data_IF_013839444239
#
_entry.id   IF_013839444239
#
_cell.length_a   1.000
_cell.length_b   1.000
_cell.length_c   1.000
_cell.angle_alpha   90.00
_cell.angle_beta   90.00
_cell.angle_gamma   90.00
#
_symmetry.space_group_name_H-M   'P 1'
#
loop_
_entity.id
_entity.type
_entity.pdbx_description
1 polymer ?
#
# COMPACT_ATOMS: atom_id res chain seq x y z
N UNK A 1 -10.30 24.22 -7.74
CA UNK A 1 -10.18 24.65 -9.10
C UNK A 1 -8.48 24.40 -8.56
N UNK A 2 -7.33 23.39 -9.59
CA UNK A 2 -6.11 23.61 -9.21
C UNK A 2 -5.86 24.23 -10.27
N UNK A 3 -4.48 25.39 -10.18
CA UNK A 3 -4.23 26.47 -10.79
C UNK A 3 -3.76 25.86 -12.18
N UNK A 4 -3.86 26.01 -13.13
CA UNK A 4 -3.02 25.88 -14.59
C UNK A 4 -1.56 26.33 -14.50
N UNK A 5 -0.42 25.03 -14.72
CA UNK A 5 0.83 25.28 -14.46
C UNK A 5 1.10 26.76 -15.65
N UNK A 6 1.79 27.57 -15.12
CA UNK A 6 2.34 28.64 -15.54
C UNK A 6 3.50 28.27 -17.09
N UNK A 7 3.39 28.77 -17.85
CA UNK A 7 4.10 28.45 -18.73
C UNK A 7 5.12 27.86 -18.91
N UNK A 8 5.44 26.80 -19.27
CA UNK A 8 6.80 25.94 -18.49
C UNK A 8 7.88 26.68 -20.19
N UNK A 9 8.81 27.62 -20.18
CA UNK A 9 9.71 27.71 -20.96
C UNK A 9 9.73 26.54 -21.75
N UNK A 10 10.18 26.72 -23.17
CA UNK A 10 9.99 25.89 -24.06
C UNK A 10 11.50 24.37 -23.93
N UNK A 11 12.40 24.93 -22.90
CA UNK A 11 13.29 23.89 -22.78
C UNK A 11 12.53 23.32 -21.66
N UNK A 12 11.99 23.74 -20.59
CA UNK A 12 11.42 22.97 -19.25
C UNK A 12 10.03 22.01 -20.14
N UNK A 13 9.27 22.60 -21.20
CA UNK A 13 8.43 21.59 -21.55
C UNK A 13 8.90 20.73 -22.37
N UNK A 14 10.02 20.54 -22.80
CA UNK A 14 11.02 19.35 -23.44
C UNK A 14 11.12 18.85 -22.16
N UNK A 15 12.32 19.48 -21.68
CA UNK A 15 12.28 18.46 -20.08
C UNK A 15 11.30 17.85 -19.79
N UNK A 16 10.43 18.14 -19.19
CA UNK A 16 9.32 17.38 -19.15
C UNK A 16 8.44 16.21 -19.67
N UNK A 17 8.15 16.43 -20.94
CA UNK A 17 7.97 15.60 -22.06
C UNK A 17 9.17 14.50 -22.33
N UNK A 18 10.46 15.05 -21.77
CA UNK A 18 10.96 13.31 -22.13
C UNK A 18 10.90 12.65 -20.42
N UNK A 19 11.18 13.47 -19.59
CA UNK A 19 10.88 12.99 -17.98
C UNK A 19 9.59 11.83 -18.05
N UNK A 20 8.40 12.24 -18.74
CA UNK A 20 6.91 11.55 -18.89
C UNK A 20 7.49 10.10 -19.59
N UNK A 21 8.33 10.30 -20.95
CA UNK A 21 9.18 8.96 -21.48
C UNK A 21 9.20 8.08 -20.63
N UNK A 22 10.73 8.60 -20.03
CA UNK A 22 11.21 7.88 -19.00
C UNK A 22 10.74 7.50 -18.22
N UNK A 23 9.74 7.50 -17.21
CA UNK A 23 8.96 7.36 -16.03
C UNK A 23 7.97 6.39 -16.77
N UNK A 24 7.35 6.49 -18.05
CA UNK A 24 6.43 5.36 -18.43
C UNK A 24 7.39 4.38 -18.64
N UNK A 25 8.90 3.79 -19.39
CA UNK A 25 9.85 3.09 -19.31
C UNK A 25 9.71 2.69 -18.01
N UNK A 26 10.69 3.28 -16.94
CA UNK A 26 10.51 2.75 -15.39
C UNK A 26 9.56 1.89 -15.10
N UNK A 27 8.10 2.42 -15.11
CA UNK A 27 7.31 1.65 -14.75
C UNK A 27 6.76 0.44 -15.53
N UNK A 28 7.55 -0.04 -16.75
CA UNK A 28 7.10 -1.04 -17.19
C UNK A 28 6.19 -0.81 -18.71
N UNK A 29 5.93 1.17 -18.80
CA UNK A 29 4.82 1.37 -20.59
C UNK A 29 5.80 1.87 -21.36
N UNK A 30 6.52 0.47 -21.37
CA UNK A 30 6.94 0.50 -23.02
C UNK A 30 6.54 1.43 -24.00
N UNK A 31 5.12 1.42 -24.60
CA UNK A 31 4.13 1.22 -25.63
C UNK A 31 3.82 2.75 -25.36
N UNK A 32 3.55 3.25 -24.26
CA UNK A 32 2.98 4.75 -24.00
C UNK A 32 4.43 5.20 -23.48
N UNK A 33 5.73 5.04 -23.51
CA UNK A 33 7.32 5.88 -23.71
C UNK A 33 7.30 6.01 -25.11
N UNK A 34 7.04 5.25 -25.82
CA UNK A 34 7.73 5.08 -27.30
C UNK A 34 6.74 5.56 -28.08
N UNK A 35 5.27 6.42 -27.45
CA UNK A 35 4.69 7.26 -28.23
C UNK A 35 4.79 8.63 -27.78
N UNK A 36 5.30 8.79 -26.27
CA UNK A 36 5.87 10.06 -25.83
C UNK A 36 6.85 10.69 -26.85
N UNK A 37 7.36 9.60 -27.13
CA UNK A 37 9.28 9.92 -27.82
C UNK A 37 8.72 10.20 -29.71
N UNK A 38 7.93 9.32 -30.06
CA UNK A 38 7.29 9.56 -31.17
C UNK A 38 6.32 10.80 -31.45
N UNK A 39 5.83 10.94 -30.66
CA UNK A 39 4.54 11.86 -30.98
C UNK A 39 4.72 13.37 -30.19
N UNK A 40 5.24 13.30 -29.22
CA UNK A 40 5.82 14.91 -28.40
C UNK A 40 6.46 15.04 -28.37
N UNK A 41 7.74 14.62 -28.05
CA UNK A 41 9.47 15.01 -28.35
C UNK A 41 9.70 15.78 -29.54
N UNK A 42 9.35 15.07 -30.81
CA UNK A 42 9.78 16.11 -31.66
C UNK A 42 8.95 17.50 -31.66
N UNK A 43 8.02 17.90 -31.51
CA UNK A 43 6.96 18.69 -31.66
C UNK A 43 7.88 20.22 -30.83
N UNK A 44 8.22 19.18 -29.45
CA UNK A 44 8.84 19.96 -28.33
C UNK A 44 10.46 20.30 -28.59
N UNK A 45 10.91 19.45 -29.54
CA UNK A 45 12.26 19.39 -29.69
C UNK A 45 12.38 20.89 -30.73
N UNK A 46 11.54 20.74 -31.76
CA UNK A 46 11.19 22.22 -32.58
C UNK A 46 10.70 23.19 -32.05
N UNK A 47 9.95 23.18 -31.16
CA UNK A 47 9.32 24.64 -30.11
C UNK A 47 10.66 25.22 -29.70
N UNK A 48 11.24 24.54 -28.77
CA UNK A 48 12.81 25.12 -28.13
C UNK A 48 13.94 25.32 -29.22
N UNK A 49 13.87 24.90 -30.41
CA UNK A 49 14.85 25.15 -31.15
C UNK A 49 14.76 26.21 -32.31
N UNK A 50 13.64 26.91 -31.86
CA UNK A 50 13.01 27.93 -32.76
C UNK A 50 13.37 28.99 -31.48
N UNK A 51 12.65 28.79 -30.18
CA UNK A 51 13.53 30.21 -29.19
C UNK A 51 14.99 30.18 -29.09
N UNK A 52 15.34 29.23 -28.98
CA UNK A 52 16.64 29.11 -28.53
C UNK A 52 17.75 29.99 -29.42
N UNK A 53 18.65 31.28 -28.76
CA UNK A 53 19.74 31.84 -29.97
C UNK A 53 21.05 31.31 -30.27
N UNK A 54 20.50 29.80 -30.64
CA UNK A 54 21.90 29.08 -30.19
C UNK A 54 22.19 28.62 -32.13
N UNK A 55 23.49 28.62 -32.37
CA UNK A 55 23.81 27.79 -33.66
C UNK A 55 23.08 26.30 -33.92
N UNK A 56 22.71 25.96 -35.03
CA UNK A 56 22.70 23.93 -34.81
C UNK A 56 23.36 22.93 -34.29
N UNK A 57 24.77 23.40 -34.26
CA UNK A 57 25.83 22.51 -33.62
C UNK A 57 25.59 22.55 -32.37
N UNK A 58 26.19 23.85 -31.53
CA UNK A 58 25.59 23.95 -30.23
C UNK A 58 24.01 23.77 -29.61
N UNK A 59 23.08 23.85 -30.72
CA UNK A 59 21.45 22.81 -29.98
C UNK A 59 21.78 21.78 -30.26
N UNK A 60 22.03 21.07 -30.91
CA UNK A 60 22.68 19.22 -31.15
C UNK A 60 23.28 18.71 -29.98
N UNK A 61 24.34 19.66 -29.31
CA UNK A 61 25.32 19.51 -28.22
C UNK A 61 24.33 19.48 -26.83
N UNK A 62 23.36 20.43 -27.07
CA UNK A 62 22.86 21.25 -25.83
C UNK A 62 21.14 20.13 -25.81
N UNK A 63 20.96 19.51 -26.63
CA UNK A 63 19.93 18.40 -26.69
C UNK A 63 20.57 16.80 -25.86
N UNK A 64 21.73 16.81 -26.51
CA UNK A 64 22.28 15.73 -26.22
C UNK A 64 22.42 15.74 -24.51
N UNK A 65 23.38 16.58 -24.18
CA UNK A 65 23.50 17.02 -22.71
C UNK A 65 22.04 16.50 -21.81
N UNK A 66 21.11 17.01 -22.63
CA UNK A 66 20.10 17.36 -21.65
C UNK A 66 19.31 15.87 -21.92
N UNK A 67 19.25 15.07 -22.70
CA UNK A 67 18.71 13.67 -23.00
C UNK A 67 19.47 12.90 -22.29
N UNK A 68 20.93 13.04 -22.31
CA UNK A 68 21.73 11.59 -21.38
C UNK A 68 22.04 12.23 -19.45
N UNK A 69 21.45 13.47 -19.52
CA UNK A 69 21.02 13.75 -17.74
C UNK A 69 20.07 13.35 -17.37
N UNK A 70 18.93 13.66 -17.55
CA UNK A 70 17.63 13.05 -17.74
C UNK A 70 17.33 11.62 -17.75
N UNK A 71 17.46 10.57 -18.44
CA UNK A 71 17.86 9.54 -18.74
C UNK A 71 18.76 8.84 -17.20
N UNK A 72 20.31 9.48 -17.16
CA UNK A 72 20.84 9.51 -15.97
C UNK A 72 20.27 9.25 -14.22
N UNK A 73 19.69 10.70 -14.28
CA UNK A 73 18.49 10.85 -13.13
C UNK A 73 17.59 10.00 -13.16
N UNK A 74 16.60 9.30 -14.16
CA UNK A 74 15.73 8.33 -14.25
C UNK A 74 16.05 7.47 -14.10
N UNK A 75 17.42 6.79 -14.18
CA UNK A 75 18.27 5.27 -13.86
C UNK A 75 18.33 5.49 -12.55
N UNK A 76 19.06 6.75 -11.79
CA UNK A 76 19.27 6.86 -10.41
C UNK A 76 18.34 6.73 -9.68
N UNK A 77 16.64 6.89 -10.33
CA UNK A 77 15.40 7.44 -9.52
C UNK A 77 15.30 6.03 -9.15
N UNK A 78 14.85 5.02 -10.42
CA UNK A 78 14.69 3.45 -10.02
C UNK A 78 15.70 2.94 -9.44
N UNK A 79 16.91 2.59 -8.96
CA UNK A 79 17.75 2.56 -8.30
C UNK A 79 17.30 3.00 -6.44
N UNK A 80 16.98 4.16 -6.25
CA UNK A 80 16.21 4.43 -4.99
C UNK A 80 14.98 3.93 -4.75
N UNK A 81 14.08 3.96 -5.92
CA UNK A 81 13.00 3.66 -5.29
C UNK A 81 12.89 2.29 -5.49
N UNK A 82 13.58 1.34 -6.12
CA UNK A 82 13.86 -0.13 -5.60
C UNK A 82 14.25 -0.15 -4.23
N UNK A 83 15.53 0.75 -3.85
CA UNK A 83 15.76 0.51 -2.33
C UNK A 83 14.73 0.92 -1.47
N UNK A 84 14.02 1.96 -1.40
CA UNK A 84 12.64 2.15 -0.81
C UNK A 84 11.89 0.96 -0.77
N UNK A 85 11.45 0.38 -1.78
CA UNK A 85 10.11 -0.60 -2.19
C UNK A 85 10.54 -1.69 -1.51
N UNK A 86 11.76 -2.05 -1.04
CA UNK A 86 12.17 -3.30 -0.48
C UNK A 86 12.07 -3.14 0.80
N UNK A 87 12.57 -1.80 1.55
CA UNK A 87 12.56 -1.34 3.09
C UNK A 87 10.52 -1.03 3.14
N UNK A 88 10.24 -0.46 2.25
CA UNK A 88 9.41 -0.43 2.60
C UNK A 88 7.94 -1.49 2.88
N UNK A 89 8.37 -2.98 1.92
CA UNK A 89 7.96 -3.90 2.05
C UNK A 89 8.16 -4.51 3.43
N UNK A 90 9.55 -4.63 3.77
CA UNK A 90 9.59 -5.12 5.47
C UNK A 90 9.39 -4.81 6.81
N UNK A 91 9.34 -3.06 6.33
CA UNK A 91 8.53 -2.59 7.33
C UNK A 91 7.36 -2.84 7.43
N UNK A 92 6.10 -2.87 6.28
CA UNK A 92 4.97 -3.02 6.58
C UNK A 92 4.82 -4.56 6.50
N UNK A 93 5.42 -5.29 6.33
CA UNK A 93 5.46 -6.67 6.55
C UNK A 93 5.08 -6.88 7.67
N UNK A 94 6.46 -5.97 8.64
CA UNK A 94 6.29 -6.36 10.13
C UNK A 94 5.09 -5.75 10.51
N UNK A 95 4.82 -4.63 10.37
CA UNK A 95 3.37 -3.95 11.26
C UNK A 95 2.57 -4.72 11.04
N UNK A 96 2.14 -5.07 9.56
CA UNK A 96 0.91 -6.56 9.14
C UNK A 96 1.27 -7.43 10.35
N UNK A 97 2.49 -8.26 10.18
CA UNK A 97 2.57 -8.95 11.40
C UNK A 97 2.32 -8.94 12.82
N UNK A 98 2.65 -8.07 13.26
CA UNK A 98 2.36 -7.78 14.85
C UNK A 98 0.87 -7.41 14.88
N UNK A 99 0.43 -6.76 13.81
CA UNK A 99 -1.30 -6.52 14.29
C UNK A 99 -2.19 -7.50 13.96
N UNK A 100 -1.57 -8.27 13.38
CA UNK A 100 -2.39 -10.12 13.03
C UNK A 100 -2.26 -10.61 13.80
N UNK A 101 -0.99 -10.79 14.72
CA UNK A 101 -0.94 -11.71 15.67
C UNK A 101 -1.41 -10.67 17.20
N UNK A 102 -1.37 -9.53 17.04
CA UNK A 102 -2.26 -9.01 18.22
C UNK A 102 -3.84 -9.16 18.14
N UNK A 103 -4.52 -9.07 16.75
CA UNK A 103 -5.66 -9.71 16.59
C UNK A 103 -6.04 -11.09 17.11
N UNK A 104 -4.99 -12.34 16.87
CA UNK A 104 -5.38 -13.49 16.58
C UNK A 104 -5.52 -13.86 18.07
N UNK A 105 -4.43 -13.35 19.14
CA UNK A 105 -4.48 -13.32 20.31
C UNK A 105 -5.65 -12.71 21.07
N UNK A 106 -6.41 -11.59 20.46
CA UNK A 106 -7.21 -11.19 21.29
C UNK A 106 -8.79 -12.32 20.76
N UNK A 107 -8.20 -12.57 19.71
CA UNK A 107 -9.88 -13.60 19.17
C UNK A 107 -9.99 -14.92 20.03
N UNK A 108 -8.12 -15.67 20.41
CA UNK A 108 -8.29 -16.70 21.02
C UNK A 108 -9.00 -16.40 22.16
N UNK A 109 -8.42 -14.96 23.26
CA UNK A 109 -9.27 -14.89 24.63
C UNK A 109 -10.54 -14.61 24.38
N UNK A 110 -11.06 -13.97 23.59
CA UNK A 110 -12.71 -13.64 23.31
C UNK A 110 -13.12 -15.46 22.86
N UNK A 111 -12.67 -16.14 22.57
CA UNK A 111 -12.81 -17.71 22.62
C UNK A 111 -13.61 -18.43 23.35
N UNK A 112 -11.83 -18.34 24.43
CA UNK A 112 -11.55 -19.04 25.48
C UNK A 112 -12.89 -18.54 26.60
N UNK A 113 -13.11 -17.54 26.70
CA UNK A 113 -14.15 -16.17 27.16
C UNK A 113 -15.39 -17.06 27.11
N UNK A 114 -15.56 -17.05 25.96
CA UNK A 114 -17.18 -17.72 25.71
C UNK A 114 -17.14 -19.50 25.66
N UNK A 115 -15.73 -20.06 25.56
CA UNK A 115 -15.64 -21.27 26.06
C UNK A 115 -16.28 -21.58 27.64
N UNK A 116 -15.49 -20.64 28.59
CA UNK A 116 -16.09 -20.74 30.15
C UNK A 116 -17.26 -20.23 30.57
N UNK A 117 -17.58 -19.34 29.16
CA UNK A 117 -19.15 -18.90 29.58
C UNK A 117 -19.70 -20.14 29.55
N UNK A 118 -20.05 -20.84 28.76
CA UNK A 118 -20.80 -21.55 27.72
C UNK A 118 -20.57 -22.98 29.07
N UNK A 119 -19.04 -23.38 29.88
CA UNK A 119 -19.46 -24.66 30.45
C UNK A 119 -19.88 -24.03 31.84
N UNK A 120 -19.85 -23.11 32.42
CA UNK A 120 -20.43 -22.21 33.43
C UNK A 120 -21.91 -22.34 33.06
N UNK A 121 -22.79 -21.76 32.28
CA UNK A 121 -23.79 -22.25 31.84
C UNK A 121 -24.44 -23.82 32.07
N UNK A 122 -23.45 -24.63 31.12
CA UNK A 122 -23.77 -26.10 31.67
C UNK A 122 -24.13 -26.38 32.88
N UNK A 123 -23.05 -26.10 33.73
CA UNK A 123 -22.79 -26.43 35.40
C UNK A 123 -24.14 -25.74 35.59
N UNK A 124 -24.16 -24.59 35.68
CA UNK A 124 -25.70 -24.13 36.55
C UNK A 124 -26.62 -25.05 36.27
N UNK A 125 -27.06 -25.15 34.61
CA UNK A 125 -28.06 -25.88 34.33
C UNK A 125 -28.06 -27.25 34.99
N UNK A 126 -27.05 -28.09 35.14
CA UNK A 126 -27.22 -29.40 36.01
C UNK A 126 -27.31 -29.43 37.35
N UNK A 127 -26.86 -28.32 38.15
CA UNK A 127 -27.03 -27.97 39.27
C UNK A 127 -28.81 -27.57 39.72
N UNK A 128 -29.16 -26.99 38.68
CA UNK A 128 -30.96 -26.79 38.59
C UNK A 128 -31.41 -28.16 38.54
N UNK A 129 -31.10 -29.10 38.00
CA UNK A 129 -31.77 -30.31 37.54
C UNK A 129 -32.00 -31.33 38.55
N UNK A 130 -30.56 -31.24 39.46
CA UNK A 130 -30.12 -31.99 40.48
C UNK A 130 -31.01 -31.31 41.63
N UNK A 131 -31.30 -30.12 41.75
CA UNK A 131 -32.56 -29.57 42.61
C UNK A 131 -33.63 -29.88 42.60
N UNK A 132 -34.12 -30.04 41.85
CA UNK A 132 -35.24 -30.58 41.24
C UNK A 132 -35.55 -32.01 42.52
N UNK A 133 -35.98 -31.87 43.32
CA UNK A 133 -36.90 -32.85 44.82
C UNK A 133 -37.56 -33.80 43.69
N UNK A 134 -37.38 -34.86 44.15
CA UNK A 134 -38.31 -36.21 43.49
C UNK A 134 -39.75 -35.65 44.16
N UNK A 135 -40.03 -35.55 42.66
CA UNK A 135 -41.53 -35.55 42.94
C UNK A 135 -42.38 -36.55 43.92
N UNK A 136 -43.03 -35.87 44.70
CA UNK A 136 -44.17 -36.78 45.58
C UNK A 136 -44.44 -37.78 45.06
N UNK A 137 -44.16 -38.96 45.03
CA UNK A 137 -45.03 -40.17 45.09
C UNK A 137 -46.72 -39.78 45.65
N UNK A 138 -47.22 -39.38 45.06
CA UNK A 138 -49.01 -40.11 44.89
C UNK A 138 -49.55 -39.74 43.53
N UNK A 139 -50.02 -41.33 43.00
CA UNK A 139 -50.49 -41.38 41.62
C UNK A 139 -51.72 -40.82 41.44
N UNK A 140 -51.42 -39.98 39.99
CA UNK A 140 -52.02 -40.65 39.39
C UNK A 140 -51.73 -40.23 37.59
N UNK A 141 -52.54 -41.39 37.18
CA UNK A 141 -52.77 -41.63 35.74
C UNK A 141 -51.44 -41.07 35.04
N UNK A 142 -51.08 -41.75 34.01
CA UNK A 142 -50.34 -41.52 32.81
C UNK A 142 -51.37 -40.98 32.02
N UNK A 143 -51.53 -39.95 31.14
CA UNK A 143 -51.59 -39.56 29.60
C UNK A 143 -50.84 -39.32 29.09
N UNK A 144 -50.51 -40.49 27.69
CA UNK A 144 -49.77 -39.85 26.71
C UNK A 144 -50.24 -39.06 25.78
N UNK A 145 -49.45 -37.74 26.09
CA UNK A 145 -49.63 -37.09 24.58
C UNK A 145 -48.49 -36.98 23.38
N UNK A 146 -48.94 -37.58 22.65
CA UNK A 146 -48.33 -37.92 21.14
C UNK A 146 -48.22 -36.53 20.36
N UNK A 147 -46.36 -36.25 20.72
CA UNK A 147 -45.95 -35.23 19.57
C UNK A 147 -46.87 -35.71 18.59
N UNK A 148 -47.64 -34.87 18.04
CA UNK A 148 -47.84 -33.85 16.24
C UNK A 148 -46.98 -32.98 15.95
N UNK A 149 -45.08 -33.33 15.45
CA UNK A 149 -44.92 -32.45 15.03
C UNK A 149 -45.62 -32.36 13.48
N UNK A 150 -46.10 -31.17 12.86
CA UNK A 150 -46.40 -30.73 11.76
C UNK A 150 -45.48 -29.47 11.38
N UNK A 151 -45.04 -29.15 10.56
CA UNK A 151 -43.62 -28.20 10.08
C UNK A 151 -44.70 -26.91 10.01
N UNK A 152 -44.73 -26.09 10.61
CA UNK A 152 -45.16 -24.54 10.57
C UNK A 152 -43.83 -23.99 9.04
N UNK A 153 -45.05 -23.64 8.01
CA UNK A 153 -44.54 -22.81 7.31
C UNK A 153 -43.98 -21.19 7.21
N UNK A 154 -42.91 -21.18 7.46
CA UNK A 154 -42.12 -19.93 7.50
C UNK A 154 -42.09 -19.22 6.19
N UNK A 155 -42.80 -18.92 6.08
CA UNK A 155 -42.58 -17.79 4.62
C UNK A 155 -41.67 -16.73 4.67
N UNK A 156 -40.64 -16.92 4.02
CA UNK A 156 -39.64 -16.07 3.73
C UNK A 156 -39.69 -15.19 2.30
N UNK A 157 -39.85 -13.69 2.66
CA UNK A 157 -40.54 -12.65 1.88
C UNK A 157 -39.14 -12.63 0.79
N UNK A 158 -39.43 -12.86 -0.78
CA UNK A 158 -38.48 -12.73 -1.30
C UNK A 158 -38.20 -11.57 -1.74
N UNK A 159 -36.79 -10.88 -1.78
CA UNK A 159 -36.31 -9.45 -2.33
C UNK A 159 -35.29 -10.23 -3.44
N UNK A 160 -35.82 -10.33 -4.18
CA UNK A 160 -34.79 -10.53 -5.86
C UNK A 160 -34.34 -9.45 -6.37
N UNK A 161 -32.86 -9.02 -5.72
CA UNK A 161 -32.50 -8.31 -7.26
C UNK A 161 -30.88 -9.27 -7.21
N UNK A 162 -30.91 -9.52 -8.52
CA UNK A 162 -30.50 -10.04 -9.46
C UNK A 162 -29.23 -9.41 -9.81
N UNK A 163 -27.63 -10.44 -9.54
CA UNK A 163 -26.96 -10.37 -10.30
C UNK A 163 -26.20 -11.60 -10.87
N UNK A 164 -26.73 -11.27 -12.38
CA UNK A 164 -26.19 -12.18 -13.76
C UNK A 164 -24.24 -12.36 -13.24
N UNK A 165 -24.38 -13.20 -13.36
CA UNK A 165 -22.92 -14.28 -14.00
C UNK A 165 -22.92 -14.94 -15.25
N UNK A 166 -22.15 -14.12 -15.90
CA UNK A 166 -22.08 -14.65 -17.12
C UNK A 166 -20.49 -15.10 -17.49
N UNK A 167 -20.37 -16.28 -17.96
CA UNK A 167 -18.78 -16.80 -17.70
C UNK A 167 -18.51 -17.00 -19.19
N UNK A 168 -17.50 -17.18 -19.69
CA UNK A 168 -16.82 -17.56 -21.06
C UNK A 168 -15.67 -15.91 -21.66
N UNK A 169 -14.78 -16.05 -22.03
CA UNK A 169 -13.49 -17.20 -21.97
C UNK A 169 -12.68 -17.05 -22.52
N UNK A 170 -11.07 -17.50 -22.33
CA UNK A 170 -9.83 -17.46 -22.76
C UNK A 170 -9.06 -16.10 -22.81
N UNK A 171 -7.87 -16.28 -22.05
CA UNK A 171 -6.77 -16.31 -23.26
C UNK A 171 -5.21 -16.91 -22.23
N UNK A 172 -4.69 -17.49 -22.87
CA UNK A 172 -3.72 -18.22 -22.31
C UNK A 172 -2.29 -17.50 -22.19
N UNK A 173 -1.63 -17.12 -20.99
CA UNK A 173 -0.18 -17.17 -21.13
C UNK A 173 0.56 -17.78 -20.06
N UNK A 174 1.40 -18.72 -20.86
CA UNK A 174 2.24 -19.49 -20.95
C UNK A 174 2.99 -19.06 -19.63
N UNK A 175 2.92 -19.47 -18.43
CA UNK A 175 4.02 -19.81 -17.23
C UNK A 175 5.25 -19.96 -17.88
N UNK A 176 6.52 -19.73 -18.67
CA UNK A 176 7.89 -19.76 -18.57
C UNK A 176 8.45 -19.99 -17.64
N UNK A 177 8.88 -20.59 -16.85
CA UNK A 177 9.79 -21.21 -15.87
C UNK A 177 11.10 -20.64 -16.47
N UNK A 178 12.21 -20.02 -15.87
CA UNK A 178 13.46 -19.15 -15.91
C UNK A 178 14.24 -20.19 -14.44
N UNK A 179 14.73 -20.96 -15.23
CA UNK A 179 16.04 -21.90 -14.48
C UNK A 179 16.67 -20.89 -13.63
N UNK A 180 16.64 -21.04 -12.55
CA UNK A 180 17.78 -20.94 -10.91
C UNK A 180 19.39 -20.63 -11.66
N UNK A 181 19.76 -19.23 -11.63
CA UNK A 181 21.26 -19.64 -11.53
C UNK A 181 21.49 -19.24 -9.72
N UNK A 182 22.61 -19.85 -9.71
CA UNK A 182 23.64 -20.45 -8.46
C UNK A 182 24.18 -18.92 -7.66
N UNK A 183 23.23 -18.32 -6.39
CA UNK A 183 23.87 -17.09 -6.24
C UNK A 183 24.76 -17.93 -5.06
N UNK A 184 26.20 -17.92 -4.84
CA UNK A 184 26.70 -18.12 -3.74
C UNK A 184 26.52 -17.57 -2.05
N UNK A 185 26.29 -18.33 -1.50
CA UNK A 185 26.08 -18.13 -0.04
C UNK A 185 27.25 -17.05 0.22
N UNK A 186 27.24 -15.30 0.49
CA UNK A 186 27.54 -14.77 1.20
C UNK A 186 27.16 -14.49 2.57
N UNK A 187 28.17 -15.70 3.58
CA UNK A 187 27.76 -15.37 4.99
C UNK A 187 28.65 -14.16 5.42
N UNK A 188 27.29 -13.01 6.02
CA UNK A 188 27.65 -12.29 6.31
C UNK A 188 27.82 -12.09 7.90
N UNK A 189 28.09 -11.74 9.36
CA UNK A 189 27.56 -12.10 10.87
C UNK A 189 26.79 -11.13 10.98
N UNK A 190 25.81 -11.69 11.57
CA UNK A 190 24.55 -10.80 12.64
C UNK A 190 25.40 -10.27 13.79
N UNK A 191 25.92 -9.37 14.12
CA UNK A 191 25.97 -8.26 14.82
C UNK A 191 26.43 -6.90 14.56
N UNK A 192 25.46 -6.27 14.68
CA UNK A 192 25.16 -4.45 15.33
C UNK A 192 23.77 -4.20 15.03
N UNK A 193 22.95 -4.37 15.83
CA UNK A 193 21.77 -3.83 16.18
C UNK A 193 21.90 -3.16 17.45
N UNK A 194 22.16 -2.11 17.90
CA UNK A 194 21.89 -1.05 18.41
C UNK A 194 22.50 0.31 19.23
N UNK A 195 22.27 0.77 18.64
CA UNK A 195 22.55 2.50 19.25
C UNK A 195 21.50 3.12 18.83
N UNK A 196 20.36 3.13 19.07
CA UNK A 196 19.49 4.36 20.02
C UNK A 196 20.11 6.09 20.00
N UNK A 197 18.76 7.36 19.12
CA UNK A 197 17.93 7.37 19.85
C UNK A 197 17.43 8.19 18.99
N UNK A 198 16.39 8.23 19.06
CA UNK A 198 14.82 9.55 19.06
C UNK A 198 14.35 10.24 20.32
N UNK A 199 14.04 11.34 20.01
CA UNK A 199 14.31 12.57 19.86
C UNK A 199 13.64 12.96 21.11
N UNK A 200 14.93 14.61 20.80
CA UNK A 200 14.02 15.82 21.91
C UNK A 200 14.47 17.39 21.22
N UNK A 201 13.13 17.45 21.20
CA UNK A 201 12.41 19.04 20.78
C UNK A 201 12.68 20.25 22.40
N UNK A 202 13.06 20.81 22.39
CA UNK A 202 13.16 22.04 22.74
C UNK A 202 13.51 23.50 22.31
N UNK A 203 12.72 23.90 21.91
CA UNK A 203 12.52 25.77 21.88
C UNK A 203 12.83 26.23 22.74
N UNK A 204 13.55 27.60 22.33
CA UNK A 204 13.65 28.95 23.31
C UNK A 204 14.69 29.46 23.28
N UNK A 205 15.08 30.91 23.13
CA UNK A 205 15.83 31.90 23.11
C UNK A 205 16.93 32.44 21.92
N UNK A 206 16.36 34.08 21.08
CA UNK A 206 16.48 34.66 21.52
C UNK A 206 17.87 35.38 22.10
N UNK A 207 18.98 35.63 21.26
CA UNK A 207 19.34 37.44 21.42
C UNK A 207 19.96 37.80 20.27
N UNK A 208 19.39 39.20 20.09
CA UNK A 208 19.82 40.35 19.29
C UNK A 208 21.18 40.70 19.16
N UNK A 209 22.14 40.74 18.51
CA UNK A 209 23.23 41.95 18.99
C UNK A 209 24.25 41.87 17.56
N UNK A 210 23.41 44.07 17.25
CA UNK A 210 24.47 44.30 16.67
C UNK A 210 25.49 43.82 15.24
N UNK A 211 24.70 44.66 14.44
CA UNK A 211 25.42 45.86 13.07
C UNK A 211 26.02 46.93 13.58
N UNK A 212 27.23 47.53 13.28
CA UNK A 212 26.99 48.87 13.78
C UNK A 212 27.25 49.26 12.18
N UNK A 213 26.28 50.47 11.69
CA UNK A 213 26.20 51.46 10.97
C UNK A 213 26.99 52.82 11.09
N UNK A 214 28.03 53.09 10.17
CA UNK A 214 28.39 54.40 9.73
C UNK A 214 28.53 55.77 10.84
N UNK A 215 29.79 56.08 10.07
CA UNK A 215 30.31 57.70 10.84
C UNK A 215 31.06 57.86 11.74
N UNK A 216 32.11 58.14 11.72
CA UNK A 216 32.34 59.87 10.87
C UNK A 216 33.82 60.22 11.25
N UNK A 217 34.91 61.26 11.28
CA UNK A 217 34.47 61.96 10.26
C UNK A 217 36.37 62.09 9.93
N UNK A 218 36.47 62.84 8.82
CA UNK A 218 37.63 64.06 8.51
C UNK A 218 38.11 63.95 7.05
#
# INVERSE_FOLDING_TARGET
MSAAPTPASPLEALKAGFRRACVRRLVGDEEGAVQVLRDEIPGLVVGWAKSAPLDPSEKKAKLKEMFDDESARADELAVAFDLFAGRFESRVAELVRAEVASLVNRFDRVTRDLTGVIEQAQGITSKLNELKIPAVADGQSVASVQENFLPQDISIPENDKQVTHKASADSERSHKSKKSENIEKVNLPADDLNLIEEPSAILAGKESKDMPSDLDPR
#
